data_IF_553214595250
#
_entry.id   IF_553214595250
#
_cell.length_a   1.000
_cell.length_b   1.000
_cell.length_c   1.000
_cell.angle_alpha   90.00
_cell.angle_beta   90.00
_cell.angle_gamma   90.00
#
_symmetry.space_group_name_H-M   'P 1'
#
loop_
_entity.id
_entity.type
_entity.pdbx_description
1 polymer ?
#
# COMPACT_ATOMS: atom_id res chain seq x y z
N UNK A 1 0.08 -11.12 11.61
CA UNK A 1 -0.33 -12.55 11.95
C UNK A 1 -1.53 -12.85 11.05
N UNK A 2 -2.42 -13.10 10.53
CA UNK A 2 -3.45 -13.76 9.87
C UNK A 2 -2.60 -14.70 8.21
N UNK A 3 -1.96 -15.75 8.24
CA UNK A 3 -2.16 -16.60 7.67
C UNK A 3 -2.71 -17.94 8.26
N UNK A 4 -3.63 -18.61 7.34
CA UNK A 4 -4.25 -19.99 8.03
C UNK A 4 -3.13 -20.87 8.24
N UNK A 5 -3.04 -21.73 9.73
CA UNK A 5 -2.14 -23.11 9.62
C UNK A 5 -2.37 -23.42 8.73
N UNK A 6 -2.05 -23.74 7.33
CA UNK A 6 -1.98 -24.94 6.47
C UNK A 6 -0.81 -26.01 6.88
N UNK A 7 -1.54 -26.95 7.17
CA UNK A 7 -0.55 -28.04 7.46
C UNK A 7 0.50 -28.73 6.27
N UNK A 8 0.61 -28.13 4.67
CA UNK A 8 1.55 -28.35 4.04
C UNK A 8 2.26 -27.35 3.98
N UNK A 9 2.34 -26.08 4.82
CA UNK A 9 3.68 -25.16 4.57
C UNK A 9 4.68 -25.98 5.67
N UNK A 10 5.90 -25.64 5.01
CA UNK A 10 6.93 -25.77 5.20
C UNK A 10 7.94 -25.17 6.01
N UNK A 11 8.99 -25.75 6.79
CA UNK A 11 9.23 -24.58 7.76
C UNK A 11 10.13 -23.62 6.74
N UNK A 12 9.78 -21.94 7.55
CA UNK A 12 10.71 -20.84 7.05
C UNK A 12 12.18 -20.79 6.26
N UNK A 13 12.50 -21.96 7.00
CA UNK A 13 14.14 -21.90 6.81
C UNK A 13 14.31 -22.50 5.58
N UNK A 14 13.66 -23.00 4.82
CA UNK A 14 13.63 -24.16 3.32
C UNK A 14 13.45 -23.45 2.54
N UNK A 15 13.08 -21.86 2.59
CA UNK A 15 12.51 -20.93 1.27
C UNK A 15 13.56 -19.78 1.61
N UNK A 16 14.50 -19.48 1.94
CA UNK A 16 15.59 -17.99 2.15
C UNK A 16 16.02 -17.90 0.94
N UNK A 17 16.13 -17.23 0.11
CA UNK A 17 17.31 -17.00 -0.91
C UNK A 17 18.68 -16.84 0.45
N UNK A 18 19.53 -16.54 -0.08
CA UNK A 18 21.25 -16.83 0.55
C UNK A 18 21.32 -15.15 1.55
N UNK A 19 20.73 -14.25 0.86
CA UNK A 19 20.71 -12.70 0.84
C UNK A 19 20.27 -12.82 2.56
N UNK A 20 18.35 -13.57 2.30
CA UNK A 20 18.01 -13.86 3.33
C UNK A 20 18.42 -14.30 4.64
N UNK A 21 18.94 -15.51 4.05
CA UNK A 21 19.34 -16.13 4.85
C UNK A 21 20.91 -15.60 5.97
N UNK A 22 21.56 -14.73 5.14
CA UNK A 22 22.65 -13.84 5.83
C UNK A 22 22.03 -12.72 6.95
N UNK A 23 20.72 -12.08 6.24
CA UNK A 23 19.97 -11.08 7.33
C UNK A 23 19.00 -11.93 7.91
N UNK A 24 18.70 -13.20 7.82
CA UNK A 24 18.09 -13.78 9.38
C UNK A 24 19.36 -13.69 10.60
N UNK A 25 20.25 -14.76 9.93
CA UNK A 25 21.83 -15.29 10.73
C UNK A 25 21.87 -13.67 11.68
N UNK A 26 22.35 -12.67 10.58
CA UNK A 26 22.44 -11.43 11.37
C UNK A 26 21.42 -10.93 12.70
N UNK A 27 20.34 -10.73 12.51
CA UNK A 27 19.32 -10.44 13.16
C UNK A 27 19.16 -11.16 14.30
N UNK A 28 19.63 -12.80 13.97
CA UNK A 28 19.56 -13.54 15.25
C UNK A 28 20.44 -13.76 16.14
N UNK A 29 21.90 -13.56 15.46
CA UNK A 29 22.73 -13.21 16.37
C UNK A 29 22.81 -12.13 17.11
N UNK A 30 22.24 -10.87 16.82
CA UNK A 30 22.12 -9.00 17.36
C UNK A 30 21.33 -9.88 18.29
N UNK A 31 20.20 -11.03 18.55
CA UNK A 31 19.12 -10.49 19.51
C UNK A 31 18.05 -9.77 19.15
N UNK A 32 17.90 -9.82 18.00
CA UNK A 32 16.46 -8.93 17.68
C UNK A 32 15.70 -9.50 16.94
N UNK A 33 15.33 -11.41 16.36
CA UNK A 33 14.98 -12.31 16.14
C UNK A 33 15.26 -13.07 16.70
N UNK A 34 13.95 -13.96 16.83
CA UNK A 34 14.24 -15.74 16.88
C UNK A 34 13.54 -16.53 16.32
N UNK A 35 13.53 -17.47 16.50
CA UNK A 35 13.30 -18.40 15.63
C UNK A 35 12.04 -19.66 16.53
N UNK A 36 10.89 -19.66 16.20
CA UNK A 36 10.14 -20.20 16.93
C UNK A 36 9.02 -21.17 16.00
N UNK A 37 10.04 -22.68 15.84
CA UNK A 37 9.04 -23.72 14.58
C UNK A 37 9.36 -23.08 13.31
N UNK A 38 8.04 -22.89 12.54
CA UNK A 38 8.40 -22.54 11.49
C UNK A 38 8.14 -21.11 10.89
N UNK A 39 8.41 -20.21 12.12
CA UNK A 39 8.11 -18.48 12.24
C UNK A 39 9.21 -17.99 12.94
N UNK A 40 9.73 -16.73 12.16
CA UNK A 40 10.58 -15.75 12.62
C UNK A 40 9.70 -14.47 13.63
N UNK A 41 9.95 -14.51 14.65
CA UNK A 41 9.34 -13.40 15.51
C UNK A 41 10.52 -12.75 16.44
N UNK A 42 10.20 -11.06 16.86
CA UNK A 42 11.26 -10.63 17.20
C UNK A 42 11.37 -10.73 18.56
N UNK A 43 12.01 -10.93 19.44
CA UNK A 43 12.46 -11.62 20.56
C UNK A 43 11.91 -10.24 22.09
N UNK A 44 11.16 -9.24 21.16
CA UNK A 44 10.74 -8.50 22.49
C UNK A 44 9.68 -7.01 21.46
N UNK A 45 8.71 -6.61 22.12
CA UNK A 45 8.09 -5.38 21.80
C UNK A 45 9.38 -4.21 21.49
N UNK A 46 10.04 -4.47 22.11
CA UNK A 46 11.07 -3.46 22.08
C UNK A 46 12.03 -3.69 20.96
N UNK A 47 12.57 -4.58 20.39
CA UNK A 47 13.45 -4.84 19.62
C UNK A 47 12.69 -5.14 18.32
N UNK A 48 11.42 -4.87 18.27
CA UNK A 48 10.27 -4.34 17.40
C UNK A 48 10.41 -3.04 16.86
N UNK A 49 10.45 -2.70 18.04
CA UNK A 49 10.05 -0.79 17.98
C UNK A 49 11.45 -0.44 17.22
N UNK A 50 12.97 -0.91 17.91
CA UNK A 50 13.80 -0.52 17.36
C UNK A 50 14.32 -0.92 16.23
N UNK A 51 14.07 -1.72 15.61
CA UNK A 51 14.22 -2.53 14.12
C UNK A 51 13.57 -1.59 13.51
N UNK A 52 12.30 -1.25 13.79
CA UNK A 52 11.50 -0.16 12.83
C UNK A 52 11.96 1.34 12.57
N UNK A 53 11.91 1.62 13.98
CA UNK A 53 12.71 2.67 14.15
C UNK A 53 14.14 3.18 13.21
N UNK A 54 14.64 1.99 13.30
CA UNK A 54 16.00 2.02 12.42
C UNK A 54 15.28 2.24 10.65
N UNK A 55 14.78 1.44 10.82
CA UNK A 55 14.61 0.99 8.92
C UNK A 55 13.65 2.65 8.78
N UNK A 56 12.90 2.65 9.62
CA UNK A 56 11.96 4.22 9.18
C UNK A 56 12.02 5.33 10.01
N UNK A 57 12.83 5.90 10.19
CA UNK A 57 13.34 6.71 10.79
C UNK A 57 11.90 8.26 10.92
N UNK A 58 11.50 8.54 11.78
CA UNK A 58 10.39 9.67 11.63
C UNK A 58 9.28 8.79 12.00
N UNK A 59 8.79 7.46 11.61
CA UNK A 59 7.64 6.91 11.43
C UNK A 59 6.46 7.53 12.80
N UNK A 60 5.30 7.53 12.19
CA UNK A 60 4.06 8.13 12.82
C UNK A 60 4.07 7.55 14.53
N UNK A 61 3.76 8.11 15.39
CA UNK A 61 3.24 7.14 16.46
C UNK A 61 1.94 7.10 16.94
N UNK A 62 1.46 8.13 16.11
CA UNK A 62 -0.02 7.68 15.96
C UNK A 62 -0.67 7.43 14.10
N UNK A 63 -1.28 6.11 14.50
CA UNK A 63 -2.62 5.93 13.09
C UNK A 63 -2.81 7.11 12.95
N UNK A 64 -2.99 7.56 11.29
CA UNK A 64 -4.04 8.68 10.67
C UNK A 64 -5.57 8.52 11.11
N UNK A 65 -6.13 9.35 11.12
CA UNK A 65 -7.86 9.50 11.51
C UNK A 65 -8.78 9.26 10.81
N UNK A 66 -8.24 9.14 9.59
CA UNK A 66 -9.33 8.63 8.40
C UNK A 66 -8.44 8.21 6.87
N UNK A 67 -8.73 7.73 6.02
CA UNK A 67 -7.85 7.21 4.64
C UNK A 67 -7.56 8.66 4.12
N UNK A 68 -8.64 9.53 3.88
CA UNK A 68 -8.22 10.49 3.08
C UNK A 68 -6.80 11.63 3.88
N UNK A 69 -6.52 11.54 5.03
CA UNK A 69 -5.89 11.99 6.02
C UNK A 69 -4.20 10.70 5.66
N UNK A 70 -4.20 9.86 5.34
CA UNK A 70 -3.40 9.25 5.02
C UNK A 70 -3.44 9.52 3.66
N UNK A 71 -3.71 9.64 2.91
CA UNK A 71 -3.89 9.52 1.13
C UNK A 71 -2.88 10.93 1.08
N UNK A 72 -3.64 11.99 1.85
CA UNK A 72 -2.93 13.12 1.34
C UNK A 72 -1.09 13.75 2.16
N UNK A 73 -1.53 12.84 3.51
CA UNK A 73 0.21 12.68 3.48
C UNK A 73 1.07 12.14 3.04
N UNK A 74 0.66 10.93 2.61
CA UNK A 74 1.93 10.16 1.93
C UNK A 74 1.92 10.65 0.16
N UNK A 75 0.96 11.57 -0.16
CA UNK A 75 1.27 11.71 -1.49
C UNK A 75 2.02 13.20 -1.10
N UNK A 76 1.89 13.70 -0.01
CA UNK A 76 2.82 15.07 0.34
C UNK A 76 4.12 14.60 0.87
N UNK A 77 4.77 13.14 0.86
CA UNK A 77 5.76 13.02 1.14
C UNK A 77 6.65 12.39 0.23
N UNK A 78 5.99 12.40 -0.89
CA UNK A 78 6.41 11.47 -2.16
C UNK A 78 7.80 12.81 -2.60
N UNK A 79 8.92 11.93 -2.93
CA UNK A 79 10.40 13.09 -3.23
C UNK A 79 10.11 13.11 -4.76
N UNK A 80 9.40 14.81 -5.44
CA UNK A 80 9.70 14.90 -6.37
C UNK A 80 11.10 14.75 -7.37
N UNK A 81 12.35 14.77 -6.65
CA UNK A 81 13.27 14.19 -7.44
C UNK A 81 13.33 12.71 -7.73
N UNK A 82 12.89 12.00 -6.97
CA UNK A 82 12.61 9.81 -7.31
C UNK A 82 11.50 10.78 -8.69
N UNK A 83 10.61 11.14 -8.18
CA UNK A 83 9.49 11.13 -9.17
C UNK A 83 10.46 11.97 -10.86
N UNK A 84 10.85 12.74 -10.50
CA UNK A 84 11.89 13.40 -11.82
C UNK A 84 12.78 12.32 -12.46
N UNK A 85 13.31 11.78 -11.55
CA UNK A 85 14.61 10.46 -11.90
C UNK A 85 14.11 9.19 -12.64
N UNK A 86 12.98 8.98 -12.05
CA UNK A 86 12.35 8.01 -12.83
C UNK A 86 11.72 7.82 -14.32
N UNK A 87 12.15 9.52 -14.86
CA UNK A 87 11.21 9.33 -16.15
C UNK A 87 12.40 9.13 -17.41
N UNK A 88 12.67 8.94 -18.46
CA UNK A 88 13.41 8.32 -19.17
C UNK A 88 13.80 9.66 -20.08
N UNK A 89 12.32 9.59 -20.52
CA UNK A 89 12.26 10.88 -21.40
C UNK A 89 11.75 12.33 -21.45
N UNK A 90 12.23 13.60 -21.70
CA UNK A 90 11.72 14.69 -20.89
C UNK A 90 10.14 15.15 -20.87
N UNK A 91 8.98 14.18 -21.57
CA UNK A 91 7.51 13.97 -21.22
C UNK A 91 7.11 13.10 -20.81
N UNK A 92 7.75 12.08 -20.24
CA UNK A 92 7.64 10.92 -19.92
C UNK A 92 6.92 11.21 -18.79
N UNK A 93 5.94 10.31 -18.44
CA UNK A 93 5.28 10.44 -16.80
C UNK A 93 5.82 9.08 -16.18
N UNK A 94 6.06 9.40 -14.63
CA UNK A 94 7.00 8.24 -13.76
C UNK A 94 5.70 7.12 -14.20
N UNK A 95 6.29 5.48 -14.51
CA UNK A 95 5.39 4.46 -14.42
C UNK A 95 4.95 4.42 -12.71
N UNK A 96 3.74 3.34 -12.81
CA UNK A 96 2.81 3.25 -11.88
C UNK A 96 4.00 2.40 -10.55
N UNK A 97 4.54 1.37 -10.86
CA UNK A 97 5.78 0.86 -10.23
C UNK A 97 6.44 1.99 -9.52
N UNK A 98 6.53 3.21 -9.73
CA UNK A 98 7.26 4.13 -8.96
C UNK A 98 6.67 4.95 -7.79
N UNK A 99 5.25 5.35 -8.22
CA UNK A 99 4.20 5.57 -7.05
C UNK A 99 4.00 4.39 -6.42
N UNK A 100 3.50 3.63 -6.16
CA UNK A 100 3.72 2.20 -5.60
C UNK A 100 4.92 2.11 -4.85
N UNK A 101 6.01 1.95 -4.98
CA UNK A 101 7.51 1.97 -4.04
C UNK A 101 7.19 3.65 -3.09
N UNK A 102 7.02 4.78 -4.06
CA UNK A 102 6.66 5.80 -3.00
C UNK A 102 5.97 5.78 -1.93
N UNK A 103 5.02 5.55 -2.62
CA UNK A 103 3.26 5.60 -1.93
C UNK A 103 3.78 4.42 -0.46
N UNK A 104 4.29 3.20 -0.76
CA UNK A 104 5.16 2.33 0.04
C UNK A 104 5.53 2.75 1.29
N UNK A 105 6.71 3.62 1.14
CA UNK A 105 7.93 3.93 1.80
C UNK A 105 6.75 5.53 2.87
N UNK A 106 5.84 6.13 2.26
CA UNK A 106 5.05 7.00 2.86
C UNK A 106 4.03 6.76 3.92
N UNK A 107 3.39 5.24 3.18
CA UNK A 107 2.64 4.50 4.03
C UNK A 107 3.43 4.09 5.28
N UNK A 108 4.45 4.07 5.44
CA UNK A 108 5.08 3.07 6.75
C UNK A 108 5.59 4.20 7.61
N UNK A 109 6.13 5.47 7.24
CA UNK A 109 6.27 6.72 7.56
C UNK A 109 5.09 7.35 8.66
N UNK A 110 3.78 7.06 7.94
CA UNK A 110 2.62 7.65 8.58
C UNK A 110 1.88 6.78 9.34
N UNK A 111 1.74 5.65 9.52
CA UNK A 111 1.65 4.43 10.22
C UNK A 111 2.09 4.25 11.08
N UNK A 112 1.31 4.03 12.58
CA UNK A 112 2.20 2.99 13.56
C UNK A 112 2.49 2.05 13.23
N UNK A 113 3.39 1.42 13.59
CA UNK A 113 4.46 0.06 13.78
C UNK A 113 3.64 -1.10 13.55
N UNK A 114 2.16 -1.08 14.37
CA UNK A 114 1.41 -1.43 14.87
C UNK A 114 0.61 -1.71 13.62
N UNK A 115 0.55 -1.00 12.27
CA UNK A 115 -0.09 -1.08 11.43
C UNK A 115 0.33 -1.88 10.58
N UNK A 116 -0.09 -3.18 10.19
CA UNK A 116 0.13 -4.13 8.81
C UNK A 116 0.29 -3.28 7.96
N UNK A 117 0.96 -3.26 6.62
CA UNK A 117 0.72 -2.29 5.33
C UNK A 117 0.87 -3.78 4.40
N UNK A 118 -0.27 -4.57 3.47
CA UNK A 118 0.10 -5.49 2.68
C UNK A 118 0.17 -5.13 0.94
N UNK A 119 1.06 -4.90 1.09
CA UNK A 119 1.53 -4.69 -0.33
C UNK A 119 0.98 -5.70 -1.17
N UNK A 120 0.68 -5.53 -2.89
CA UNK A 120 0.31 -6.74 -3.59
C UNK A 120 -0.67 -7.83 -2.84
N UNK A 121 -1.43 -7.48 -2.77
CA UNK A 121 -2.43 -8.62 -1.77
C UNK A 121 -3.51 -9.21 -2.61
N UNK A 122 -2.27 -10.23 -3.30
CA UNK A 122 -3.35 -11.46 -4.01
C UNK A 122 -4.00 -12.18 -3.21
N UNK A 123 -5.36 -12.46 -3.63
CA UNK A 123 -6.27 -13.01 -2.64
C UNK A 123 -6.64 -14.07 -3.60
N UNK A 124 -6.60 -15.39 -2.79
CA UNK A 124 -6.91 -17.11 -2.76
C UNK A 124 -7.78 -16.81 -1.58
N UNK A 125 -9.03 -17.08 -1.60
CA UNK A 125 -9.98 -17.34 -0.34
C UNK A 125 -10.46 -19.27 -0.44
N UNK A 126 -10.12 -19.55 0.61
CA UNK A 126 -10.29 -20.95 0.81
C UNK A 126 -11.74 -20.75 0.46
N UNK A 127 -12.74 -21.68 -0.52
CA UNK A 127 -13.57 -21.41 -1.06
C UNK A 127 -14.83 -22.06 0.13
N UNK A 128 -16.09 -21.24 0.34
CA UNK A 128 -17.50 -21.93 1.01
C UNK A 128 -17.29 -23.32 0.33
N UNK A 129 -18.05 -24.29 1.25
CA UNK A 129 -17.80 -25.69 0.60
C UNK A 129 -18.30 -26.17 -0.64
N UNK A 130 -18.85 -25.26 -1.11
CA UNK A 130 -19.51 -25.40 -2.51
C UNK A 130 -18.87 -24.62 -3.64
N UNK A 131 -17.98 -24.09 -3.57
CA UNK A 131 -17.20 -23.86 -4.15
C UNK A 131 -15.61 -24.38 -4.40
N UNK A 132 -15.04 -24.87 -5.48
CA UNK A 132 -13.72 -25.26 -5.17
C UNK A 132 -12.86 -23.78 -5.13
N UNK A 133 -11.67 -23.70 -4.41
CA UNK A 133 -10.86 -22.60 -4.14
C UNK A 133 -10.51 -21.95 -5.60
N UNK A 134 -11.45 -20.55 -5.86
CA UNK A 134 -11.48 -19.40 -6.75
C UNK A 134 -10.07 -18.62 -6.27
N UNK A 135 -8.87 -18.61 -6.81
CA UNK A 135 -7.52 -18.24 -7.04
C UNK A 135 -8.61 -16.72 -7.87
N UNK A 136 -8.64 -15.85 -6.93
CA UNK A 136 -9.38 -14.17 -8.01
C UNK A 136 -7.85 -14.19 -8.41
N UNK A 137 -8.31 -13.71 -10.22
CA UNK A 137 -6.79 -13.06 -10.55
C UNK A 137 -7.10 -11.86 -10.22
N UNK A 138 -5.81 -11.31 -9.71
CA UNK A 138 -5.26 -9.97 -9.49
C UNK A 138 -4.94 -9.57 -8.20
N UNK A 139 -4.58 -7.98 -7.89
CA UNK A 139 -4.12 -8.18 -6.86
C UNK A 139 -4.16 -6.30 -6.26
N UNK A 140 -4.91 -6.01 -5.07
CA UNK A 140 -4.86 -4.84 -4.40
C UNK A 140 -3.27 -4.04 -4.17
N UNK A 141 -3.26 -2.88 -4.60
CA UNK A 141 -1.68 -2.33 -4.37
C UNK A 141 -1.28 -2.32 -3.05
N UNK A 142 -2.52 -1.96 -2.14
CA UNK A 142 -2.08 -2.05 -0.68
C UNK A 142 -3.85 -2.46 0.02
N UNK A 143 -3.41 -2.96 1.53
CA UNK A 143 -4.42 -3.62 2.17
C UNK A 143 -3.90 -3.02 3.48
N UNK A 144 -4.11 -2.12 4.01
CA UNK A 144 -4.11 -2.05 5.85
C UNK A 144 -4.83 -2.50 6.85
N UNK A 145 -4.10 -3.61 7.59
CA UNK A 145 -5.09 -4.24 7.95
C UNK A 145 -4.79 -3.42 9.43
N UNK A 146 -5.86 -4.37 10.48
CA UNK A 146 -5.92 -4.54 11.95
C UNK A 146 -7.33 -3.46 12.10
N UNK A 147 -7.02 -2.10 12.94
CA UNK A 147 -8.48 -1.50 13.22
C UNK A 147 -8.71 -1.05 11.80
N UNK A 148 -8.00 -0.09 10.73
CA UNK A 148 -7.88 0.30 9.80
C UNK A 148 -8.94 -0.72 8.40
N UNK A 149 -8.11 -1.68 8.36
CA UNK A 149 -9.39 -2.51 7.21
C UNK A 149 -9.49 -1.48 5.98
N UNK A 150 -8.06 -0.82 5.55
CA UNK A 150 -8.44 -0.10 4.21
C UNK A 150 -8.20 -0.58 3.36
N UNK A 151 -8.23 -0.18 2.22
CA UNK A 151 -8.17 -0.84 0.57
C UNK A 151 -7.66 0.45 -0.23
N UNK A 152 -6.63 0.38 -0.77
CA UNK A 152 -5.69 1.56 -1.99
C UNK A 152 -5.01 0.89 -3.10
N UNK A 153 -5.91 1.60 -4.08
CA UNK A 153 -5.61 1.23 -5.12
C UNK A 153 -4.76 2.55 -6.08
N UNK A 154 -3.55 1.97 -6.63
CA UNK A 154 -3.16 3.19 -7.25
C UNK A 154 -3.06 3.33 -8.95
N UNK A 155 -3.37 3.99 -9.79
CA UNK A 155 -3.52 4.20 -11.15
C UNK A 155 -2.59 5.32 -11.76
N UNK A 156 -2.02 5.12 -13.21
CA UNK A 156 -1.30 6.09 -13.57
C UNK A 156 -1.73 6.48 -15.06
N UNK A 157 -2.08 7.57 -14.93
CA UNK A 157 -2.99 8.28 -16.42
C UNK A 157 -4.46 7.23 -16.38
N UNK A 158 -4.94 6.63 -15.46
CA UNK A 158 -6.15 5.68 -15.56
C UNK A 158 -7.27 5.83 -16.20
N UNK A 159 -7.85 5.15 -17.06
CA UNK A 159 -9.02 4.59 -17.80
C UNK A 159 -10.30 4.08 -17.05
N UNK A 160 -11.51 3.86 -17.63
CA UNK A 160 -12.04 3.03 -17.00
C UNK A 160 -12.00 2.62 -15.10
N UNK A 161 -12.31 3.67 -14.67
CA UNK A 161 -12.20 3.48 -13.11
C UNK A 161 -13.27 3.03 -12.49
N UNK A 162 -14.15 2.82 -13.06
CA UNK A 162 -15.56 2.15 -12.84
C UNK A 162 -14.63 0.56 -12.60
N UNK A 163 -14.10 -0.04 -12.79
CA UNK A 163 -13.59 -1.20 -12.83
C UNK A 163 -12.70 -1.43 -11.80
N UNK A 164 -11.58 -0.33 -10.94
CA UNK A 164 -11.31 -0.95 -10.17
C UNK A 164 -12.12 -0.25 -8.68
N UNK A 165 -13.03 0.21 -8.60
CA UNK A 165 -14.32 0.31 -7.96
C UNK A 165 -15.46 -0.72 -7.85
N UNK A 166 -15.67 -1.35 -8.77
CA UNK A 166 -16.49 -2.51 -8.88
C UNK A 166 -15.55 -3.66 -8.06
N UNK A 167 -14.04 -3.65 -7.82
CA UNK A 167 -13.85 -4.47 -7.09
C UNK A 167 -13.86 -4.86 -5.61
N UNK A 168 -14.51 -3.39 -5.16
CA UNK A 168 -14.81 -3.35 -3.83
C UNK A 168 -15.85 -2.99 -3.43
N UNK A 169 -16.91 -3.55 -4.69
CA UNK A 169 -18.17 -3.43 -3.94
C UNK A 169 -18.57 -4.49 -3.62
N UNK A 170 -20.06 -5.14 -3.33
CA UNK A 170 -20.72 -6.17 -2.67
C UNK A 170 -20.39 -7.33 -4.14
N UNK A 171 -20.10 -8.15 -3.74
CA UNK A 171 -19.85 -9.48 -4.34
C UNK A 171 -18.76 -9.22 -5.65
N UNK A 172 -17.64 -7.63 -5.39
CA UNK A 172 -16.52 -7.85 -6.04
C UNK A 172 -15.82 -8.80 -5.28
N UNK A 173 -14.77 -8.24 -6.23
CA UNK A 173 -13.48 -9.37 -6.35
C UNK A 173 -12.58 -9.74 -4.45
N UNK A 174 -13.12 -7.90 -3.79
CA UNK A 174 -12.20 -7.66 -3.03
C UNK A 174 -13.53 -7.75 -1.67
N UNK A 175 -14.57 -7.82 -1.87
CA UNK A 175 -15.71 -8.16 -0.93
C UNK A 175 -15.45 -8.10 0.69
N UNK A 176 -14.60 -9.42 0.51
CA UNK A 176 -14.79 -10.12 1.76
C UNK A 176 -12.77 -9.89 2.47
N UNK A 177 -12.37 -8.86 1.69
CA UNK A 177 -11.18 -8.20 2.46
C UNK A 177 -12.35 -7.26 4.24
N UNK A 178 -13.42 -7.10 3.49
CA UNK A 178 -14.31 -6.13 4.54
C UNK A 178 -13.79 -4.83 5.17
N UNK A 179 -13.09 -4.23 3.75
CA UNK A 179 -12.41 -2.98 3.88
C UNK A 179 -13.20 -2.22 4.63
N UNK A 180 -13.41 -1.39 5.70
CA UNK A 180 -14.35 -0.50 6.07
C UNK A 180 -14.35 0.89 5.00
N UNK A 181 -13.05 1.13 4.83
CA UNK A 181 -12.84 2.50 3.70
C UNK A 181 -12.14 2.15 2.86
N UNK A 182 -12.35 2.33 1.04
CA UNK A 182 -11.17 1.95 0.45
C UNK A 182 -10.85 3.23 -0.16
N UNK A 183 -10.04 3.65 -1.18
CA UNK A 183 -9.80 4.75 -2.59
C UNK A 183 -9.04 4.31 -3.43
N UNK A 184 -9.48 4.78 -5.07
CA UNK A 184 -8.60 4.84 -5.70
C UNK A 184 -7.90 5.82 -6.17
N UNK A 185 -6.67 5.93 -6.23
CA UNK A 185 -5.69 7.04 -6.59
C UNK A 185 -5.30 7.14 -7.86
N UNK A 186 -5.78 8.30 -8.88
CA UNK A 186 -5.22 8.18 -10.12
C UNK A 186 -4.35 9.35 -10.28
N UNK A 187 -3.26 9.10 -10.90
CA UNK A 187 -1.91 9.85 -10.80
C UNK A 187 -1.84 10.45 -12.56
N UNK A 188 -1.84 11.48 -12.05
CA UNK A 188 -1.84 12.06 -13.90
C UNK A 188 -0.97 13.48 -14.06
N UNK A 189 -0.47 14.03 -15.41
CA UNK A 189 0.21 14.65 -15.37
C UNK A 189 0.22 15.32 -16.32
N UNK A 190 -0.09 16.32 -16.68
CA UNK A 190 -0.08 17.25 -17.50
C UNK A 190 0.72 18.49 -18.18
N UNK A 191 0.49 20.02 -19.16
CA UNK A 191 1.40 20.91 -19.18
C UNK A 191 1.40 21.68 -18.26
N UNK A 192 0.32 22.49 -17.78
CA UNK A 192 -0.48 22.82 -17.12
C UNK A 192 -0.62 22.70 -15.81
N UNK A 193 -0.54 21.57 -15.25
CA UNK A 193 -1.22 21.01 -13.94
C UNK A 193 -2.77 21.28 -13.85
N UNK A 194 -3.41 21.13 -14.55
CA UNK A 194 -4.64 21.86 -14.78
C UNK A 194 -5.69 20.52 -14.97
N UNK A 195 -6.69 20.66 -13.53
CA UNK A 195 -7.79 19.41 -13.72
C UNK A 195 -8.38 19.61 -14.55
N UNK A 196 -8.06 18.50 -15.46
CA UNK A 196 -9.06 17.75 -16.83
C UNK A 196 -9.85 16.91 -17.08
N UNK A 197 -11.22 16.53 -17.05
CA UNK A 197 -11.46 14.88 -17.56
C UNK A 197 -11.77 14.09 -16.24
N UNK A 198 -12.08 14.90 -14.95
CA UNK A 198 -12.41 13.84 -13.59
C UNK A 198 -13.77 14.07 -13.68
N UNK A 199 -14.40 13.02 -13.12
CA UNK A 199 -15.60 12.47 -12.77
C UNK A 199 -15.30 12.47 -11.48
N UNK A 200 -16.22 13.01 -10.41
CA UNK A 200 -15.67 13.12 -9.10
C UNK A 200 -16.47 12.12 -8.20
N UNK A 201 -15.82 11.14 -7.53
CA UNK A 201 -16.23 9.85 -6.81
C UNK A 201 -16.06 10.01 -5.47
N UNK A 202 -16.91 9.45 -4.68
CA UNK A 202 -16.33 9.56 -3.09
C UNK A 202 -14.93 8.76 -2.64
N UNK A 203 -14.75 7.88 -3.27
CA UNK A 203 -13.61 6.70 -3.30
C UNK A 203 -12.88 6.95 -4.13
N UNK A 204 -12.53 8.04 -4.93
CA UNK A 204 -11.63 8.65 -5.40
C UNK A 204 -10.86 9.85 -5.81
N UNK A 205 -9.63 9.66 -5.82
CA UNK A 205 -8.37 11.05 -5.73
C UNK A 205 -7.70 10.71 -6.30
N UNK A 206 -8.49 12.37 -7.56
CA UNK A 206 -6.89 12.57 -8.40
C UNK A 206 -6.21 13.43 -8.15
N UNK A 207 -4.83 12.81 -8.54
CA UNK A 207 -3.50 13.98 -8.34
C UNK A 207 -3.19 14.19 -9.63
N UNK A 208 -3.21 15.50 -9.81
CA UNK A 208 -2.29 15.91 -10.99
C UNK A 208 -0.92 16.82 -10.80
N UNK A 209 0.07 16.02 -11.61
CA UNK A 209 1.40 16.86 -11.55
C UNK A 209 1.41 17.59 -12.66
N UNK A 210 2.09 18.91 -12.33
CA UNK A 210 2.94 19.44 -13.88
C UNK A 210 3.82 18.98 -14.74
N UNK A 211 3.87 18.89 -15.70
CA UNK A 211 4.95 17.86 -16.86
C UNK A 211 5.99 17.71 -16.28
N UNK A 212 6.33 18.96 -16.58
CA UNK A 212 7.78 19.68 -16.26
C UNK A 212 8.50 20.06 -15.02
N UNK A 213 7.47 20.08 -14.21
CA UNK A 213 7.57 20.54 -12.27
C UNK A 213 6.67 19.43 -11.55
N UNK A 214 8.14 18.06 -12.07
CA UNK A 214 7.64 17.00 -10.75
C UNK A 214 8.24 17.41 -9.43
N UNK A 215 8.44 19.01 -9.15
CA UNK A 215 9.18 19.82 -8.20
C UNK A 215 7.85 20.52 -7.39
N UNK A 216 6.76 20.60 -8.09
CA UNK A 216 5.62 21.54 -7.43
C UNK A 216 4.44 21.02 -7.18
N UNK A 217 4.31 19.91 -6.29
CA UNK A 217 2.94 19.57 -5.87
C UNK A 217 2.16 20.83 -6.37
N UNK A 218 1.33 20.41 -7.32
CA UNK A 218 -0.22 20.71 -7.34
C UNK A 218 -1.33 19.74 -7.03
N UNK A 219 -1.51 19.69 -5.85
CA UNK A 219 -2.53 19.08 -5.18
C UNK A 219 -3.89 19.49 -5.11
N UNK A 220 -4.49 19.07 -6.77
CA UNK A 220 -6.03 19.43 -7.02
C UNK A 220 -6.33 17.79 -5.79
N UNK A 221 -6.61 18.36 -4.64
CA UNK A 221 -7.67 17.47 -4.00
C UNK A 221 -9.18 17.61 -4.50
N UNK A 222 -10.06 17.11 -5.27
CA UNK A 222 -11.56 16.60 -5.44
C UNK A 222 -12.09 16.33 -4.56
N UNK A 223 -12.65 17.22 -3.43
CA UNK A 223 -13.30 17.23 -2.72
C UNK A 223 -14.04 15.85 -1.90
N UNK A 224 -14.08 15.79 -0.97
CA UNK A 224 -14.55 14.25 -0.67
C UNK A 224 -15.90 15.00 0.27
N UNK A 225 -16.74 15.55 -0.54
CA UNK A 225 -17.95 16.02 -0.01
C UNK A 225 -18.53 14.84 1.21
N UNK A 226 -18.40 14.95 2.72
CA UNK A 226 -18.96 14.47 3.56
C UNK A 226 -20.80 14.73 3.25
N UNK A 227 -21.24 14.12 2.34
CA UNK A 227 -22.72 14.03 2.77
C UNK A 227 -22.70 13.49 4.57
N UNK A 228 -23.01 14.74 5.55
CA UNK A 228 -23.41 15.19 6.88
C UNK A 228 -24.64 15.11 6.48
N UNK A 229 -25.07 13.87 7.02
CA UNK A 229 -26.76 14.30 7.47
C UNK A 229 -27.02 15.05 8.37
#
# INVERSE_FOLDING_TARGET
MCLVDDPAYQPLVHHLSDDEMQCFTRLKKAGIVFEDGAYVNFTSPLAERYYYKWLFPGRGYVNPTSLYELVRKAIGSMSASVLKQSVVREYDFPKEAVFQHQFMAALALHTMNTCYICPELSRVFPASPRQHSQRIDGEIDFYLNGSLRWGIELLVNGDRIGEPMSRFATGGKYAALAAKEYVVIDFRGNVNGTITNVVRKQERVTVFFLSWETSRHVAAFLDWSRARN
#
